data_IF_244395502663
#
_entry.id   IF_244395502663
#
_cell.length_a   1.000
_cell.length_b   1.000
_cell.length_c   1.000
_cell.angle_alpha   90.00
_cell.angle_beta   90.00
_cell.angle_gamma   90.00
#
_symmetry.space_group_name_H-M   'P 1'
#
loop_
_entity.id
_entity.type
_entity.pdbx_description
1 polymer ?
#
# COMPACT_ATOMS: atom_id res chain seq x y z
N UNK A 1 -8.39 -14.87 -2.36
CA UNK A 1 -8.51 -13.74 -1.36
C UNK A 1 -7.59 -12.75 -1.95
N UNK A 2 -7.85 -12.05 -2.20
CA UNK A 2 -7.40 -10.58 -2.99
C UNK A 2 -6.65 -9.82 -1.43
N UNK A 3 -5.27 -9.35 -0.91
CA UNK A 3 -5.22 -8.48 -0.08
C UNK A 3 -4.40 -7.48 -0.21
N UNK A 4 -4.96 -6.03 0.08
CA UNK A 4 -4.37 -4.78 -0.06
C UNK A 4 -2.66 -4.86 0.65
N UNK A 5 -1.78 -4.73 -0.20
CA UNK A 5 -0.38 -4.18 0.73
C UNK A 5 -0.42 -3.14 0.62
N UNK A 6 0.24 -2.51 1.96
CA UNK A 6 0.20 -1.34 2.00
C UNK A 6 -1.24 -0.21 2.96
N UNK A 7 -1.52 -0.72 4.00
CA UNK A 7 -2.88 0.19 4.19
C UNK A 7 -2.45 1.50 4.80
N UNK A 8 -1.57 2.19 4.51
CA UNK A 8 -1.14 3.95 5.17
C UNK A 8 -2.05 4.52 5.48
N UNK A 9 -3.77 4.57 4.69
CA UNK A 9 -4.67 5.25 4.99
C UNK A 9 -5.87 5.23 5.74
N UNK A 10 -5.47 3.99 6.62
CA UNK A 10 -6.16 3.87 7.50
C UNK A 10 -5.70 3.41 9.61
N UNK A 11 -5.81 4.50 10.21
CA UNK A 11 -5.79 3.97 11.24
C UNK A 11 -7.01 3.21 11.95
N UNK A 12 -6.53 1.95 12.66
CA UNK A 12 -7.05 1.23 13.16
C UNK A 12 -6.88 1.35 14.52
N UNK A 13 -8.27 1.44 15.27
CA UNK A 13 -7.94 1.69 16.30
C UNK A 13 -7.69 -0.16 17.37
N UNK A 14 -6.67 -0.04 18.33
CA UNK A 14 -5.95 -1.33 18.95
C UNK A 14 -6.44 -1.30 20.49
N UNK A 15 -7.38 -0.35 20.98
CA UNK A 15 -7.95 -0.15 22.12
C UNK A 15 -9.64 -0.24 22.42
N UNK A 16 -10.26 -0.41 23.44
CA UNK A 16 -11.33 -0.35 23.79
C UNK A 16 -11.87 0.89 23.19
N UNK A 17 -13.29 0.72 22.44
CA UNK A 17 -14.17 1.68 21.54
C UNK A 17 -14.11 3.40 22.68
N UNK A 18 -14.49 2.65 23.83
CA UNK A 18 -14.71 4.16 25.14
C UNK A 18 -13.57 5.01 24.59
N UNK A 19 -12.25 4.24 25.07
CA UNK A 19 -10.69 4.99 25.13
C UNK A 19 -10.76 5.42 23.50
N UNK A 20 -11.10 5.01 22.60
CA UNK A 20 -10.67 5.74 21.22
C UNK A 20 -12.30 7.30 20.91
N UNK A 21 -13.28 7.03 21.71
CA UNK A 21 -14.01 8.13 21.52
C UNK A 21 -13.67 9.40 22.22
N UNK A 22 -12.77 8.85 23.53
CA UNK A 22 -12.62 10.10 25.17
C UNK A 22 -11.49 10.53 24.23
N UNK A 23 -10.59 9.88 23.51
CA UNK A 23 -9.54 10.54 22.83
C UNK A 23 -9.65 11.16 21.29
N UNK A 24 -10.67 10.82 20.84
CA UNK A 24 -11.47 11.67 19.42
C UNK A 24 -11.58 12.94 20.00
N UNK A 25 -12.52 12.89 21.30
CA UNK A 25 -13.24 13.88 21.77
C UNK A 25 -12.52 14.84 22.54
N UNK A 26 -11.74 14.90 23.18
CA UNK A 26 -10.40 16.21 23.38
C UNK A 26 -9.94 16.55 22.45
N UNK A 27 -9.92 17.52 22.16
CA UNK A 27 -9.48 18.32 21.57
C UNK A 27 -8.37 19.50 21.91
N UNK A 28 -7.94 18.79 22.79
CA UNK A 28 -7.18 19.91 23.61
C UNK A 28 -5.47 19.62 23.01
N UNK A 29 -4.16 20.11 23.13
CA UNK A 29 -3.13 19.92 22.99
C UNK A 29 -2.18 19.22 24.07
N UNK A 30 -1.50 17.71 23.87
CA UNK A 30 -1.29 16.83 24.76
C UNK A 30 -0.65 15.61 23.97
N UNK A 31 0.41 15.11 24.42
CA UNK A 31 1.27 14.21 24.11
C UNK A 31 0.88 13.03 23.60
N UNK A 32 1.73 12.74 22.72
CA UNK A 32 1.34 11.29 21.83
C UNK A 32 2.78 11.11 21.36
N UNK A 33 2.95 9.68 21.17
CA UNK A 33 3.80 8.70 20.96
C UNK A 33 3.31 7.89 18.57
N UNK A 34 3.97 8.44 18.54
CA UNK A 34 4.27 7.80 16.73
C UNK A 34 5.51 7.00 16.85
N UNK A 35 5.26 5.46 16.41
CA UNK A 35 6.62 4.61 16.10
C UNK A 35 6.43 4.69 14.66
N UNK A 36 7.39 4.55 13.82
CA UNK A 36 7.18 4.06 12.27
C UNK A 36 8.11 2.79 12.66
N UNK A 37 7.74 2.06 11.75
CA UNK A 37 7.90 0.49 11.83
C UNK A 37 8.67 0.74 10.23
N UNK A 38 10.11 -0.03 10.11
CA UNK A 38 11.04 0.62 9.03
C UNK A 38 11.04 -1.15 8.30
N UNK A 39 11.53 -0.73 7.27
CA UNK A 39 11.82 -2.07 6.31
C UNK A 39 12.88 -1.69 4.84
N UNK A 40 13.82 -2.48 4.57
CA UNK A 40 14.38 -2.45 3.36
C UNK A 40 13.48 -3.32 2.35
N UNK A 41 13.16 -2.47 1.35
CA UNK A 41 12.40 -2.65 0.54
C UNK A 41 12.64 -3.38 -0.90
N UNK A 42 13.97 -4.22 -0.49
CA UNK A 42 14.55 -4.63 -1.50
C UNK A 42 14.68 -6.18 -1.18
N UNK A 43 15.18 -6.45 0.00
CA UNK A 43 14.69 -7.45 1.43
C UNK A 43 13.16 -7.53 1.66
N UNK A 44 12.25 -7.18 1.75
CA UNK A 44 11.27 -6.89 2.42
C UNK A 44 11.54 -7.26 4.19
N UNK A 45 12.61 -7.32 4.29
CA UNK A 45 13.07 -7.30 5.86
C UNK A 45 12.09 -6.22 7.00
N UNK A 46 12.08 -6.25 7.73
CA UNK A 46 10.91 -5.42 8.54
C UNK A 46 12.62 -4.90 9.65
N UNK A 47 13.06 -4.18 8.89
CA UNK A 47 14.32 -3.62 9.89
C UNK A 47 15.01 -2.88 8.64
N UNK A 48 16.40 -2.10 8.71
CA UNK A 48 17.16 -1.74 8.24
C UNK A 48 18.15 -2.14 8.32
N UNK A 49 19.24 -2.59 7.10
CA UNK A 49 20.63 -2.91 7.47
C UNK A 49 21.46 -1.35 7.73
N UNK A 50 21.23 -0.88 8.88
CA UNK A 50 21.87 0.03 9.73
C UNK A 50 22.22 -0.36 11.13
N UNK A 51 22.96 -0.41 11.82
CA UNK A 51 23.38 -1.00 12.85
C UNK A 51 22.68 0.61 13.74
N UNK A 52 22.33 0.00 15.17
CA UNK A 52 21.84 1.17 15.98
C UNK A 52 21.78 0.37 17.13
N UNK A 53 22.20 1.85 18.10
CA UNK A 53 23.01 1.23 19.55
C UNK A 53 21.65 1.54 20.17
N UNK A 54 21.17 0.70 21.56
CA UNK A 54 20.72 0.78 22.36
C UNK A 54 20.64 2.26 23.61
N UNK A 55 20.02 2.91 23.91
CA UNK A 55 19.94 4.10 24.99
C UNK A 55 20.55 5.12 24.23
N UNK A 56 20.43 5.49 23.01
CA UNK A 56 20.76 6.67 21.73
C UNK A 56 19.89 7.43 22.69
N UNK A 57 20.56 9.11 22.72
CA UNK A 57 19.77 9.69 23.07
C UNK A 57 18.48 10.05 22.35
N UNK A 58 17.40 10.76 22.96
CA UNK A 58 16.40 11.45 22.06
C UNK A 58 16.80 12.38 21.33
N UNK A 59 16.62 12.63 20.11
CA UNK A 59 17.30 13.35 19.29
C UNK A 59 15.88 14.66 18.95
N UNK A 60 16.24 16.26 18.99
CA UNK A 60 15.18 17.02 18.47
C UNK A 60 14.58 16.37 17.02
N UNK A 61 13.20 17.04 16.68
CA UNK A 61 12.17 16.80 15.79
C UNK A 61 11.23 17.88 15.96
N UNK A 62 10.91 18.35 14.47
CA UNK A 62 10.00 19.37 14.27
C UNK A 62 8.44 18.66 14.84
N UNK A 63 8.03 19.42 15.36
CA UNK A 63 7.84 20.59 15.84
C UNK A 63 8.61 21.12 17.12
N UNK A 64 8.38 22.11 17.18
CA UNK A 64 9.45 22.51 19.06
C UNK A 64 8.83 21.85 19.70
N UNK A 65 9.80 21.06 20.85
CA UNK A 65 9.03 20.29 21.64
C UNK A 65 8.91 18.70 21.42
N UNK A 66 8.95 18.66 20.40
CA UNK A 66 8.63 16.69 19.92
C UNK A 66 10.62 16.83 19.84
N UNK A 67 10.46 15.02 20.12
CA UNK A 67 11.86 14.45 19.89
C UNK A 67 11.90 13.50 19.00
N UNK A 68 12.40 12.40 18.92
CA UNK A 68 12.50 10.88 18.45
C UNK A 68 13.66 10.31 18.97
N UNK A 69 13.60 8.96 18.89
CA UNK A 69 14.62 8.09 19.49
C UNK A 69 14.35 7.04 18.03
N UNK A 70 15.48 6.16 18.04
CA UNK A 70 16.15 5.17 16.91
C UNK A 70 16.05 4.02 17.79
N UNK A 71 15.47 3.00 17.45
CA UNK A 71 15.01 1.88 18.49
C UNK A 71 15.39 0.87 17.06
N UNK A 72 16.53 -0.21 18.00
CA UNK A 72 17.03 -1.63 16.99
C UNK A 72 15.88 -2.67 17.60
N UNK A 73 16.37 -3.47 16.96
CA UNK A 73 15.58 -4.56 17.08
C UNK A 73 16.91 -5.57 17.91
N UNK A 74 16.49 -6.80 18.30
CA UNK A 74 17.61 -7.65 19.10
C UNK A 74 18.89 -8.08 18.26
N UNK A 75 18.98 -8.03 16.90
CA UNK A 75 20.36 -7.77 16.57
C UNK A 75 20.81 -6.42 16.42
N UNK A 76 20.76 -5.52 17.08
CA UNK A 76 21.56 -3.88 17.05
C UNK A 76 20.95 -3.34 15.62
N UNK A 77 20.06 -3.90 15.10
CA UNK A 77 19.26 -3.42 13.32
C UNK A 77 18.16 -2.20 14.03
N UNK A 78 18.77 -1.06 12.95
CA UNK A 78 17.58 -0.22 13.05
C UNK A 78 16.11 -0.74 12.58
N UNK A 79 15.31 -1.10 13.43
CA UNK A 79 13.60 -1.04 12.85
C UNK A 79 12.68 -0.34 13.61
N UNK A 80 12.33 0.38 14.31
CA UNK A 80 11.63 1.67 14.77
C UNK A 80 12.04 2.76 14.77
N UNK A 81 11.30 4.25 14.49
CA UNK A 81 11.57 5.43 14.98
C UNK A 81 10.45 5.75 15.57
N UNK A 82 10.71 6.28 16.94
CA UNK A 82 9.66 6.53 17.89
C UNK A 82 9.76 8.37 18.14
N UNK A 83 8.55 8.76 17.78
CA UNK A 83 8.20 10.18 18.22
C UNK A 83 8.01 10.45 18.92
N UNK A 84 7.95 11.56 20.01
CA UNK A 84 7.31 12.22 21.14
C UNK A 84 7.14 13.29 20.86
N UNK A 85 5.32 13.76 20.53
CA UNK A 85 5.44 15.19 20.37
C UNK A 85 3.77 15.91 20.79
N UNK A 86 3.76 17.05 21.02
CA UNK A 86 2.29 17.34 21.14
C UNK A 86 1.55 17.73 19.91
N UNK A 87 0.01 16.89 20.24
CA UNK A 87 -0.74 17.04 19.19
C UNK A 87 -2.29 17.16 19.49
N UNK A 88 -3.19 17.66 19.09
CA UNK A 88 -4.68 17.48 19.24
C UNK A 88 -5.09 16.54 18.97
N UNK A 89 -4.83 15.56 17.90
CA UNK A 89 -5.32 14.11 17.78
C UNK A 89 -3.92 12.97 17.24
N UNK A 90 -4.69 12.04 17.12
CA UNK A 90 -3.47 10.83 16.65
C UNK A 90 -3.25 11.11 15.03
N UNK A 91 -4.19 11.45 14.21
CA UNK A 91 -3.93 11.86 13.20
C UNK A 91 -3.03 12.93 13.02
N UNK A 92 -3.21 14.05 13.57
CA UNK A 92 -2.44 15.23 13.45
C UNK A 92 -0.79 15.01 14.00
N UNK A 93 -1.08 13.98 15.26
CA UNK A 93 0.14 13.43 15.57
C UNK A 93 1.05 12.52 14.62
N UNK A 94 0.55 12.19 14.17
CA UNK A 94 1.17 11.28 12.41
C UNK A 94 1.62 11.91 11.45
N UNK A 95 0.87 12.79 10.99
CA UNK A 95 1.10 13.88 9.90
C UNK A 95 2.07 14.70 10.49
N UNK A 96 2.90 15.53 11.47
CA UNK A 96 3.37 15.94 12.25
C UNK A 96 4.65 15.35 12.25
N UNK A 97 4.79 14.37 12.50
CA UNK A 97 5.45 13.29 13.06
C UNK A 97 6.50 12.81 11.27
N UNK A 98 5.55 12.11 10.62
CA UNK A 98 5.44 11.91 9.13
C UNK A 98 6.50 12.93 8.24
N UNK A 99 6.08 14.25 8.44
CA UNK A 99 6.89 15.48 7.78
C UNK A 99 7.88 15.81 8.11
N UNK A 100 8.28 15.13 9.80
CA UNK A 100 9.38 15.34 9.94
C UNK A 100 10.48 14.31 9.58
N UNK A 101 9.80 13.22 9.50
CA UNK A 101 10.85 11.64 9.54
C UNK A 101 11.07 11.72 8.05
N UNK A 102 9.94 12.06 7.07
CA UNK A 102 10.10 11.66 5.72
C UNK A 102 11.39 12.14 5.05
N UNK A 103 11.97 13.62 4.89
CA UNK A 103 13.21 13.81 4.77
C UNK A 103 14.45 13.45 5.46
N UNK A 104 13.89 12.96 6.57
CA UNK A 104 15.36 12.50 6.89
C UNK A 104 15.35 10.68 6.73
N UNK A 105 14.52 10.21 6.10
CA UNK A 105 14.97 9.10 5.68
C UNK A 105 15.43 8.70 4.43
N UNK A 106 15.10 10.17 4.08
CA UNK A 106 15.85 10.30 1.96
C UNK A 106 16.64 10.90 2.38
N UNK A 107 17.46 11.91 3.17
CA UNK A 107 18.99 12.05 3.32
C UNK A 107 19.60 10.89 4.33
N UNK A 108 19.16 10.04 4.84
CA UNK A 108 19.91 8.84 5.16
C UNK A 108 20.07 7.49 4.18
N UNK A 109 18.72 7.66 3.12
CA UNK A 109 18.85 6.89 1.67
C UNK A 109 20.19 7.46 0.74
N UNK A 110 20.48 8.76 1.03
CA UNK A 110 21.42 9.84 0.19
C UNK A 110 22.47 9.31 0.48
N UNK A 111 22.58 9.26 2.16
CA UNK A 111 23.85 9.26 2.58
C UNK A 111 24.34 7.57 2.51
N UNK A 112 23.48 7.12 2.92
CA UNK A 112 24.24 5.05 2.88
C UNK A 112 24.21 4.50 1.85
N UNK A 113 23.60 4.62 1.03
CA UNK A 113 22.97 4.51 -0.17
C UNK A 113 22.14 2.68 -0.05
N UNK A 114 21.18 2.56 0.89
CA UNK A 114 20.59 1.55 1.47
C UNK A 114 19.09 1.71 1.14
N UNK A 115 18.41 0.69 0.96
CA UNK A 115 16.89 0.66 0.60
C UNK A 115 16.39 0.92 1.78
N UNK A 116 15.49 1.95 2.15
CA UNK A 116 14.72 2.32 3.12
C UNK A 116 13.41 3.15 3.13
N UNK A 117 12.34 2.12 3.98
CA UNK A 117 11.14 2.49 3.88
C UNK A 117 10.37 2.38 5.11
N UNK A 118 9.37 3.40 5.24
CA UNK A 118 8.07 2.96 6.65
C UNK A 118 7.22 2.28 5.81
N UNK A 119 7.24 1.04 6.78
CA UNK A 119 6.67 -0.25 6.59
C UNK A 119 4.76 -0.14 6.83
N UNK A 120 4.82 0.70 7.95
CA UNK A 120 3.98 1.15 8.93
C UNK A 120 4.20 1.74 9.87
N UNK A 121 3.02 1.97 10.95
CA UNK A 121 3.22 2.76 11.93
C UNK A 121 2.39 2.62 13.13
N UNK A 122 2.15 3.03 14.09
CA UNK A 122 1.57 3.08 15.76
C UNK A 122 1.23 4.23 16.28
N UNK A 123 1.00 4.74 16.53
CA UNK A 123 -0.02 5.55 17.54
C UNK A 123 -0.61 5.42 18.42
N UNK A 124 -0.03 6.27 19.72
CA UNK A 124 -0.35 5.96 21.17
C UNK A 124 -0.94 7.58 21.76
N UNK A 125 -2.12 7.56 22.23
CA UNK A 125 -2.28 9.07 23.03
C UNK A 125 -1.90 8.42 24.73
N UNK A 126 -0.81 9.55 24.84
CA UNK A 126 -0.29 9.06 26.85
C UNK A 126 -1.54 9.34 27.50
N UNK A 127 -2.19 10.56 26.91
CA UNK A 127 -3.57 11.37 28.05
C UNK A 127 -4.73 9.73 28.11
N UNK A 128 -5.28 9.74 26.99
CA UNK A 128 -6.39 8.78 27.19
C UNK A 128 -6.30 7.17 27.13
N UNK A 129 -4.73 6.89 27.04
CA UNK A 129 -4.10 5.64 27.03
C UNK A 129 -4.78 4.75 25.37
N UNK A 130 -5.07 5.64 24.21
CA UNK A 130 -5.75 5.12 23.30
C UNK A 130 -4.71 4.54 21.97
N UNK A 131 -4.65 3.67 21.44
CA UNK A 131 -4.28 3.47 20.57
C UNK A 131 -4.44 2.86 19.05
N UNK A 132 -3.69 3.20 17.83
CA UNK A 132 -4.20 2.68 16.84
C UNK A 132 -2.80 2.47 16.29
N UNK A 133 -3.06 1.68 15.31
CA UNK A 133 -1.94 0.94 14.07
C UNK A 133 -2.43 0.99 12.91
N UNK A 134 -1.57 0.85 11.75
CA UNK A 134 -1.93 0.57 10.49
C UNK A 134 -0.31 -0.07 10.26
N UNK A 135 -0.50 -1.09 10.19
CA UNK A 135 0.53 -2.03 9.56
C UNK A 135 0.45 -3.30 8.55
N UNK A 136 1.19 -3.47 7.54
CA UNK A 136 0.42 -4.55 6.52
C UNK A 136 0.35 -5.87 7.30
N UNK A 137 -0.62 -6.42 7.16
CA UNK A 137 -1.63 -7.39 8.07
C UNK A 137 -0.46 -8.99 6.85
N UNK A 138 0.07 -9.91 8.00
CA UNK A 138 0.54 -10.97 7.21
C UNK A 138 -0.46 -11.68 6.93
N UNK A 139 -0.39 -12.30 5.56
CA UNK A 139 -1.74 -13.24 5.18
C UNK A 139 -1.58 -14.69 5.81
N UNK A 140 -2.62 -14.93 6.07
CA UNK A 140 -2.44 -16.29 6.56
C UNK A 140 -2.55 -17.39 5.08
N UNK A 141 -1.46 -18.23 5.49
CA UNK A 141 -0.77 -19.48 4.38
C UNK A 141 -2.03 -19.42 3.40
N UNK A 142 -2.31 -19.44 2.43
CA UNK A 142 -3.30 -19.93 1.21
C UNK A 142 -2.24 -21.46 0.72
N UNK A 143 -3.35 -22.45 0.57
CA UNK A 143 -3.42 -23.47 -0.50
C UNK A 143 -3.25 -22.86 -1.74
N UNK A 144 -2.32 -23.69 -2.76
CA UNK A 144 -1.83 -23.41 -4.06
C UNK A 144 -2.57 -24.39 -4.59
N UNK A 145 -2.88 -25.10 -5.87
CA UNK A 145 -3.09 -26.03 -6.42
C UNK A 145 -1.75 -26.25 -7.36
N UNK A 146 -0.65 -27.18 -7.03
CA UNK A 146 0.65 -27.40 -7.26
C UNK A 146 0.49 -28.03 -8.94
N UNK A 147 -0.64 -28.18 -9.23
CA UNK A 147 -0.97 -28.54 -10.59
C UNK A 147 -1.37 -27.43 -12.00
N UNK A 148 -1.53 -26.55 -11.34
CA UNK A 148 -1.89 -25.37 -12.32
C UNK A 148 -1.34 -25.69 -13.25
N UNK A 149 -2.06 -25.73 -14.68
CA UNK A 149 -0.90 -25.18 -15.98
C UNK A 149 -0.76 -24.30 -16.19
N UNK A 150 0.59 -23.96 -16.74
CA UNK A 150 1.39 -22.43 -17.24
C UNK A 150 0.60 -22.01 -17.62
N UNK A 151 0.71 -20.48 -17.10
CA UNK A 151 -0.06 -19.13 -18.22
C UNK A 151 0.41 -19.12 -19.88
N UNK A 152 -1.11 -19.21 -20.71
CA UNK A 152 -0.98 -19.03 -21.72
C UNK A 152 0.38 -17.41 -22.75
N UNK A 153 1.02 -17.98 -23.52
CA UNK A 153 1.83 -17.01 -23.92
C UNK A 153 1.60 -15.56 -24.22
N UNK A 154 0.27 -15.64 -24.76
CA UNK A 154 0.14 -14.65 -25.19
C UNK A 154 -0.42 -13.58 -23.78
N UNK A 155 -0.96 -14.44 -22.96
CA UNK A 155 -1.44 -13.63 -21.85
C UNK A 155 -0.41 -13.27 -21.03
N UNK A 156 1.13 -13.91 -21.11
CA UNK A 156 1.70 -14.02 -20.05
C UNK A 156 2.44 -12.67 -19.80
N UNK A 157 2.89 -11.94 -20.84
CA UNK A 157 2.80 -10.16 -20.67
C UNK A 157 1.98 -9.35 -20.40
N UNK A 158 0.96 -9.64 -19.90
CA UNK A 158 -0.44 -8.75 -19.06
C UNK A 158 -0.06 -9.34 -17.56
N UNK A 159 0.21 -10.53 -17.49
CA UNK A 159 0.59 -11.55 -16.24
C UNK A 159 1.29 -11.05 -15.47
N UNK A 160 2.46 -10.76 -16.28
CA UNK A 160 4.14 -10.30 -15.70
C UNK A 160 3.65 -8.77 -15.01
N UNK A 161 3.01 -7.74 -15.80
CA UNK A 161 2.74 -6.68 -15.75
C UNK A 161 2.02 -6.75 -13.97
N UNK A 162 1.24 -7.49 -14.01
CA UNK A 162 0.09 -7.89 -12.71
C UNK A 162 1.19 -8.68 -11.63
N UNK A 163 2.09 -8.90 -12.04
CA UNK A 163 3.63 -9.46 -11.28
C UNK A 163 4.21 -8.27 -10.82
N UNK A 164 4.76 -6.81 -11.61
CA UNK A 164 5.70 -6.38 -11.38
C UNK A 164 4.72 -5.28 -10.05
N UNK A 165 2.69 -5.48 -10.52
CA UNK A 165 1.89 -4.70 -9.36
C UNK A 165 2.38 -5.57 -8.21
N UNK A 166 2.19 -6.30 -8.09
CA UNK A 166 1.95 -7.00 -6.58
C UNK A 166 3.06 -7.19 -6.07
N UNK A 167 4.65 -6.83 -6.76
CA UNK A 167 5.79 -7.28 -6.05
C UNK A 167 6.51 -5.48 -6.06
N UNK A 168 5.46 -5.12 -6.45
CA UNK A 168 5.99 -3.26 -6.62
C UNK A 168 6.22 -2.98 -4.60
N UNK A 169 7.79 -1.94 -4.70
CA UNK A 169 8.01 -1.86 -3.81
C UNK A 169 7.64 -0.79 -2.88
N UNK A 170 6.44 -0.28 -3.72
CA UNK A 170 5.97 1.49 -3.08
C UNK A 170 4.48 0.98 -4.02
N UNK A 171 3.77 2.50 -3.52
CA UNK A 171 2.46 2.77 -4.26
C UNK A 171 2.47 3.05 -5.54
N UNK A 172 3.44 3.89 -5.75
CA UNK A 172 3.70 4.70 -7.54
C UNK A 172 3.78 3.68 -8.10
N UNK A 173 5.44 2.65 -8.07
CA UNK A 173 5.41 1.45 -8.97
C UNK A 173 4.27 0.51 -9.24
N UNK A 174 3.38 0.23 -7.87
CA UNK A 174 2.09 -0.37 -7.99
C UNK A 174 1.21 0.19 -9.23
N UNK A 175 0.64 1.43 -8.79
CA UNK A 175 -0.41 2.27 -9.37
C UNK A 175 0.44 2.52 -11.01
N UNK A 176 1.63 2.62 -11.31
CA UNK A 176 1.89 2.49 -12.95
C UNK A 176 2.01 0.38 -13.33
N UNK A 177 2.59 0.00 -13.27
CA UNK A 177 2.10 -1.19 -13.77
C UNK A 177 0.64 -1.99 -13.19
N UNK A 178 -0.54 -1.78 -12.50
CA UNK A 178 -1.59 -2.18 -12.65
C UNK A 178 -2.27 -0.98 -13.29
N UNK A 179 -2.19 0.27 -13.56
CA UNK A 179 -2.74 0.71 -15.03
C UNK A 179 -2.52 0.06 -15.91
N UNK A 180 -0.95 -0.47 -16.28
CA UNK A 180 -0.87 -0.52 -17.51
C UNK A 180 -1.69 -2.28 -17.70
N UNK A 181 -2.17 -3.01 -16.89
CA UNK A 181 -3.36 -3.90 -17.35
C UNK A 181 -4.30 -3.58 -17.37
N UNK A 182 -4.65 -2.64 -16.56
CA UNK A 182 -6.38 -1.81 -17.19
C UNK A 182 -6.33 -1.27 -18.50
N UNK A 183 -5.45 -0.71 -18.74
CA UNK A 183 -5.16 0.02 -19.87
C UNK A 183 -5.33 -1.43 -21.32
N UNK A 184 -4.63 -2.21 -20.79
CA UNK A 184 -4.32 -3.52 -21.95
C UNK A 184 -6.05 -4.49 -22.12
N UNK A 185 -6.47 -4.16 -20.82
CA UNK A 185 -7.85 -4.67 -20.72
C UNK A 185 -9.01 -4.34 -21.55
N UNK A 186 -8.88 -3.05 -22.18
CA UNK A 186 -9.82 -2.30 -23.18
C UNK A 186 -9.57 -2.79 -24.54
N UNK A 187 -8.36 -3.01 -24.88
CA UNK A 187 -8.10 -3.07 -26.44
C UNK A 187 -7.06 -4.48 -26.36
N UNK A 188 -6.44 -5.06 -25.31
CA UNK A 188 -5.47 -6.44 -25.78
C UNK A 188 -5.93 -7.71 -26.09
N UNK A 189 -6.16 -8.03 -27.25
CA UNK A 189 -6.65 -9.44 -27.75
C UNK A 189 -6.71 -10.27 -27.01
N UNK A 190 -5.09 -10.40 -25.78
CA UNK A 190 -5.06 -11.73 -25.00
C UNK A 190 -6.14 -11.73 -23.50
N UNK A 191 -6.88 -10.29 -23.57
CA UNK A 191 -7.92 -10.05 -22.40
C UNK A 191 -9.06 -10.02 -23.10
N UNK A 192 -9.52 -10.18 -24.19
CA UNK A 192 -10.71 -10.77 -24.47
C UNK A 192 -11.91 -11.04 -24.04
N UNK A 193 -11.77 -12.53 -23.18
CA UNK A 193 -13.02 -12.83 -22.26
C UNK A 193 -12.79 -12.06 -21.07
N UNK A 194 -12.00 -10.74 -20.24
CA UNK A 194 -11.58 -10.28 -19.22
C UNK A 194 -12.83 -9.76 -18.85
N UNK A 195 -13.70 -9.52 -19.45
CA UNK A 195 -15.09 -8.73 -19.22
C UNK A 195 -15.04 -7.56 -18.81
N UNK A 196 -14.23 -6.76 -19.28
CA UNK A 196 -13.45 -5.65 -19.52
C UNK A 196 -14.98 -4.82 -19.31
N UNK A 197 -15.66 -4.58 -20.47
CA UNK A 197 -16.76 -4.06 -21.16
C UNK A 197 -17.79 -3.71 -20.48
N UNK A 198 -18.18 -4.69 -19.22
CA UNK A 198 -19.14 -5.32 -18.23
C UNK A 198 -18.60 -4.75 -16.71
N UNK A 199 -17.23 -4.76 -16.67
CA UNK A 199 -16.54 -4.32 -15.20
C UNK A 199 -17.85 -2.65 -15.20
N UNK A 200 -17.81 -3.16 -13.49
CA UNK A 200 -18.45 -2.01 -12.79
C UNK A 200 -17.63 -1.84 -11.30
N UNK A 201 -17.52 -0.78 -10.82
CA UNK A 201 -16.79 -0.72 -9.51
C UNK A 201 -17.62 -1.16 -8.09
N UNK A 202 -17.30 -2.25 -7.78
CA UNK A 202 -18.74 -2.49 -6.46
C UNK A 202 -18.28 -1.87 -5.17
N UNK A 203 -19.06 -2.08 -4.30
CA UNK A 203 -18.66 -1.70 -2.79
C UNK A 203 -17.33 -2.41 -2.14
N UNK A 204 -17.92 -3.71 -2.40
CA UNK A 204 -16.30 -5.11 -2.56
C UNK A 204 -15.11 -4.57 -2.50
N UNK A 205 -15.19 -4.07 -3.51
CA UNK A 205 -13.61 -3.36 -4.56
C UNK A 205 -13.52 -2.25 -2.88
N UNK A 206 -14.44 -0.85 -3.06
CA UNK A 206 -13.66 -0.07 -2.34
C UNK A 206 -13.36 -0.57 -1.17
N UNK A 207 -13.92 -1.45 -0.18
CA UNK A 207 -13.87 -1.97 0.76
C UNK A 207 -12.69 -2.37 0.88
N UNK A 208 -12.34 -3.62 0.11
CA UNK A 208 -10.73 -4.25 0.01
C UNK A 208 -9.71 -4.00 -0.26
N UNK A 209 -9.99 -2.54 -1.42
CA UNK A 209 -8.94 -1.99 -1.86
C UNK A 209 -8.67 -0.58 -0.28
N UNK A 210 -9.84 -0.57 0.42
CA UNK A 210 -9.84 0.68 1.17
C UNK A 210 -10.12 1.90 0.61
N UNK A 211 -10.51 1.74 -0.24
CA UNK A 211 -11.07 3.13 -1.50
C UNK A 211 -12.27 3.81 -1.08
N UNK A 212 -12.91 3.14 0.14
CA UNK A 212 -14.24 3.48 0.34
C UNK A 212 -14.31 4.69 1.45
N UNK A 213 -13.11 5.64 1.71
CA UNK A 213 -12.89 6.53 2.44
C UNK A 213 -12.46 7.94 1.37
N UNK A 214 -12.12 7.62 -0.26
CA UNK A 214 -11.60 8.52 -1.30
C UNK A 214 -13.53 9.46 -1.17
N UNK A 215 -13.19 10.95 -1.38
CA UNK A 215 -14.19 11.85 -1.92
C UNK A 215 -14.59 11.12 -3.13
N UNK A 216 -13.66 10.70 -4.04
CA UNK A 216 -14.71 10.26 -5.45
C UNK A 216 -15.98 9.56 -5.42
N UNK A 217 -16.54 10.02 -6.29
CA UNK A 217 -17.64 9.33 -6.19
C UNK A 217 -17.09 7.37 -7.30
N UNK A 218 -16.91 7.01 -6.42
CA UNK A 218 -15.89 5.46 -7.95
C UNK A 218 -16.83 4.35 -7.53
N UNK A 219 -18.44 4.19 -6.96
CA UNK A 219 -18.91 2.70 -7.03
C UNK A 219 -19.99 3.12 -8.11
N UNK A 220 -19.52 2.46 -8.72
CA UNK A 220 -21.12 2.03 -9.87
C UNK A 220 -19.88 2.74 -11.06
N UNK A 221 -18.85 3.19 -11.47
CA UNK A 221 -18.13 3.76 -12.78
C UNK A 221 -17.89 2.27 -13.36
N UNK A 222 -18.14 2.33 -14.24
CA UNK A 222 -17.10 1.56 -15.83
C UNK A 222 -15.61 1.65 -15.51
N UNK A 223 -14.99 0.39 -16.66
CA UNK A 223 -13.12 0.43 -16.62
C UNK A 223 -12.81 1.94 -17.05
N UNK A 224 -13.66 1.86 -17.88
CA UNK A 224 -12.82 3.31 -18.65
C UNK A 224 -12.91 4.78 -17.77
N UNK A 225 -13.66 4.59 -17.27
CA UNK A 225 -13.90 6.16 -16.07
C UNK A 225 -13.01 5.78 -14.46
N UNK A 226 -12.68 4.78 -14.65
CA UNK A 226 -11.46 4.62 -13.62
C UNK A 226 -10.37 4.66 -14.44
N UNK A 227 -9.92 4.25 -15.53
CA UNK A 227 -9.23 4.44 -16.22
C UNK A 227 -8.52 5.77 -16.44
N UNK A 228 -9.72 6.96 -16.54
CA UNK A 228 -9.75 7.99 -17.08
C UNK A 228 -9.14 8.92 -15.74
N UNK A 229 -10.20 8.46 -14.10
CA UNK A 229 -9.90 9.35 -13.35
C UNK A 229 -7.63 8.42 -12.50
N UNK A 230 -7.84 7.39 -12.96
CA UNK A 230 -6.55 7.61 -12.39
C UNK A 230 -5.24 8.21 -13.09
N UNK A 231 -5.97 8.23 -14.43
CA UNK A 231 -4.87 8.95 -15.87
C UNK A 231 -3.80 10.52 -14.99
N UNK A 232 -4.52 11.32 -14.18
CA UNK A 232 -3.51 12.01 -14.00
C UNK A 232 -2.91 11.75 -12.68
N UNK A 233 -2.84 10.83 -12.21
CA UNK A 233 -2.08 10.43 -11.50
C UNK A 233 -0.92 9.53 -11.95
N UNK A 234 -1.06 8.75 -12.92
CA UNK A 234 -0.27 8.41 -13.88
C UNK A 234 0.65 9.03 -14.44
N UNK A 235 0.37 10.18 -15.21
CA UNK A 235 0.94 11.10 -16.14
C UNK A 235 2.12 11.62 -14.80
N UNK A 236 1.61 12.37 -13.97
CA UNK A 236 2.55 12.71 -12.65
C UNK A 236 3.86 12.10 -12.19
N UNK A 237 3.48 10.39 -12.59
CA UNK A 237 4.05 9.92 -11.68
C UNK A 237 5.30 9.21 -13.27
N UNK A 238 4.81 9.60 -14.21
CA UNK A 238 6.33 9.57 -15.75
C UNK A 238 6.68 10.73 -15.98
N UNK A 239 5.89 12.03 -15.48
CA UNK A 239 6.56 12.95 -15.81
C UNK A 239 6.47 13.21 -17.59
N UNK A 240 6.65 14.53 -17.61
CA UNK A 240 6.94 15.02 -19.22
C UNK A 240 7.86 14.48 -20.46
N UNK A 241 8.98 14.47 -19.66
CA UNK A 241 10.17 13.84 -20.61
C UNK A 241 11.03 12.70 -19.51
N UNK A 242 9.42 11.44 -19.53
CA UNK A 242 9.97 10.16 -18.97
C UNK A 242 10.76 10.04 -17.62
N UNK A 243 10.74 11.45 -16.91
CA UNK A 243 11.72 11.28 -15.55
C UNK A 243 10.45 10.84 -14.49
N UNK A 244 10.88 9.97 -13.71
CA UNK A 244 9.69 9.64 -12.51
C UNK A 244 9.88 10.93 -11.61
N UNK A 245 8.53 11.36 -11.61
CA UNK A 245 8.86 12.16 -10.70
C UNK A 245 8.54 11.80 -9.26
N UNK A 246 8.64 12.29 -8.26
CA UNK A 246 9.02 12.47 -6.53
C UNK A 246 7.22 12.11 -5.89
N UNK A 247 7.21 10.84 -5.14
CA UNK A 247 6.07 10.63 -4.64
C UNK A 247 6.07 11.95 -3.94
N UNK A 248 4.36 12.18 -3.96
CA UNK A 248 3.60 13.37 -3.17
C UNK A 248 4.35 13.45 -1.54
N UNK A 249 5.04 14.80 -1.44
CA UNK A 249 5.90 14.36 -0.02
C UNK A 249 4.55 14.89 1.01
N UNK A 250 3.49 14.98 1.14
CA UNK A 250 2.44 15.44 2.12
C UNK A 250 2.14 13.28 2.59
N UNK A 251 1.66 13.04 3.45
CA UNK A 251 0.88 12.09 4.28
C UNK A 251 -0.27 11.91 2.91
N UNK A 252 -1.25 13.11 3.02
CA UNK A 252 -2.46 12.90 2.07
C UNK A 252 -2.47 12.73 0.79
N UNK A 253 -1.67 12.90 0.52
CA UNK A 253 -1.07 12.57 -0.98
C UNK A 253 -0.91 10.96 -1.16
N UNK A 254 0.63 10.40 -0.24
CA UNK A 254 0.50 9.53 -0.28
C UNK A 254 -0.30 8.06 0.11
N UNK A 255 -1.21 8.65 0.92
CA UNK A 255 -2.50 8.09 1.12
C UNK A 255 -3.49 7.83 0.34
N UNK A 256 -3.42 8.69 -0.21
CA UNK A 256 -4.28 8.90 -1.77
C UNK A 256 -4.25 7.91 -2.66
N UNK A 257 -2.40 7.94 -2.87
CA UNK A 257 -1.75 7.22 -3.90
C UNK A 257 -2.27 5.76 -3.78
N UNK A 258 -1.70 5.52 -2.50
CA UNK A 258 -1.64 4.21 -2.02
C UNK A 258 -3.07 3.34 -2.19
N UNK A 259 -4.07 4.07 -1.64
CA UNK A 259 -5.77 3.35 -2.00
C UNK A 259 -5.96 3.18 -3.51
N UNK A 260 -5.87 4.44 -4.59
CA UNK A 260 -5.83 4.64 -5.68
C UNK A 260 -5.27 3.09 -6.28
N UNK A 261 -4.07 3.07 -6.14
CA UNK A 261 -3.15 1.69 -6.61
C UNK A 261 -3.46 0.70 -6.10
N UNK A 262 -4.00 0.33 -4.45
CA UNK A 262 -4.95 -0.92 -4.55
C UNK A 262 -6.23 -1.11 -5.09
N UNK A 263 -6.89 0.12 -5.54
CA UNK A 263 -8.01 -0.54 -6.33
C UNK A 263 -7.74 -0.83 -7.59
N UNK A 264 -6.64 0.05 -8.29
CA UNK A 264 -6.13 -0.85 -9.73
C UNK A 264 -5.59 -2.08 -9.90
N UNK A 265 -4.72 -2.29 -8.45
CA UNK A 265 -4.24 -3.61 -7.98
C UNK A 265 -5.39 -4.63 -8.33
N UNK A 266 -6.56 -4.51 -7.64
CA UNK A 266 -7.49 -5.16 -7.24
C UNK A 266 -8.77 -5.72 -8.20
N UNK A 267 -8.72 -4.70 -9.28
CA UNK A 267 -9.16 -4.21 -10.37
C UNK A 267 -8.52 -5.30 -11.77
N UNK A 268 -7.07 -5.23 -11.78
CA UNK A 268 -6.53 -5.91 -12.40
C UNK A 268 -6.40 -7.25 -12.19
N UNK A 269 -6.39 -7.82 -10.67
CA UNK A 269 -6.31 -9.16 -10.61
C UNK A 269 -7.58 -9.78 -10.81
N UNK A 270 -9.15 -9.17 -10.88
CA UNK A 270 -10.33 -9.33 -11.54
C UNK A 270 -10.56 -9.84 -12.68
N UNK A 271 -10.25 -8.99 -13.51
CA UNK A 271 -9.88 -8.72 -15.08
C UNK A 271 -9.32 -10.22 -15.36
N UNK A 272 -7.94 -10.30 -14.85
CA UNK A 272 -7.11 -11.63 -15.35
C UNK A 272 -8.23 -13.11 -14.33
N UNK A 273 -8.00 -13.20 -13.56
CA UNK A 273 -9.05 -13.75 -13.41
C UNK A 273 -10.27 -14.33 -13.90
N UNK A 274 -11.26 -13.25 -14.58
CA UNK A 274 -11.57 -13.48 -15.41
C UNK A 274 -11.55 -14.24 -16.69
N UNK A 275 -10.38 -13.78 -17.35
CA UNK A 275 -9.75 -14.48 -18.63
C UNK A 275 -9.41 -15.45 -18.60
N UNK A 276 -8.89 -15.58 -17.25
CA UNK A 276 -8.23 -17.18 -17.28
C UNK A 276 -9.57 -18.00 -17.00
N UNK A 277 -10.40 -17.50 -16.26
CA UNK A 277 -11.85 -18.53 -16.08
C UNK A 277 -12.63 -18.68 -17.42
N UNK A 278 -12.83 -17.74 -18.35
CA UNK A 278 -12.86 -17.77 -20.02
C UNK A 278 -12.18 -18.60 -20.94
N UNK A 279 -10.88 -18.85 -21.01
CA UNK A 279 -10.24 -19.70 -21.36
C UNK A 279 -10.39 -20.89 -20.61
N UNK A 280 -10.58 -21.27 -19.50
CA UNK A 280 -10.78 -22.68 -19.26
C UNK A 280 -12.05 -23.19 -19.82
N UNK A 281 -12.68 -22.14 -19.60
CA UNK A 281 -14.40 -22.54 -20.35
C UNK A 281 -14.51 -23.39 -21.75
N UNK A 282 -13.79 -22.27 -22.27
CA UNK A 282 -13.48 -22.43 -24.05
C UNK A 282 -12.43 -23.83 -24.28
N UNK A 283 -11.84 -24.36 -23.22
CA UNK A 283 -11.19 -25.27 -23.38
C UNK A 283 -11.86 -26.30 -24.06
N UNK A 284 -11.62 -27.15 -25.20
CA UNK A 284 -12.27 -28.72 -25.27
C UNK A 284 -12.17 -29.10 -23.96
N UNK A 285 -12.90 -30.00 -23.65
CA UNK A 285 -12.94 -31.18 -22.37
C UNK A 285 -11.95 -32.25 -22.97
N UNK A 286 -11.47 -32.81 -22.04
CA UNK A 286 -9.69 -33.72 -22.34
C UNK A 286 -11.09 -34.63 -23.08
N UNK A 287 -10.83 -34.95 -24.12
CA UNK A 287 -10.80 -36.42 -25.02
C UNK A 287 -10.93 -37.52 -23.80
N UNK A 288 -11.74 -38.02 -23.31
CA UNK A 288 -11.88 -39.08 -22.69
C UNK A 288 -11.07 -40.27 -23.79
N UNK A 289 -10.03 -41.00 -23.21
CA UNK A 289 -9.04 -41.67 -23.88
C UNK A 289 -10.19 -42.74 -23.92
N UNK A 290 -10.94 -43.06 -25.13
CA UNK A 290 -11.79 -44.15 -25.18
C UNK A 290 -10.54 -45.29 -25.48
N UNK A 291 -10.47 -46.35 -25.05
CA UNK A 291 -9.89 -47.84 -24.87
C UNK A 291 -8.52 -47.73 -26.06
N UNK A 292 -7.45 -47.82 -25.46
CA UNK A 292 -6.82 -48.87 -26.13
C UNK A 292 -6.23 -49.82 -25.31
#
# INVERSE_FOLDING_TARGET
>A
MWIPYDLRASLKGETDRETLRLSRADGQPRQFLVGFFLRNPVTQAWELDLAAEDGLPELPAVPAGASFSICPNEAGKLAEVIYRLPARSATEALELAHADLQPRLLAWLARVGRGMAIAGWRVADMTHRARWRSTPFRPSAMSLDFALAPVDRDLAPVVELFQRARNAPDPASRLLAAFAVLSAAVGHPAMAGSGAATLSITQDMLIHSGAIVLPDPLMGIALADLIALLRPEHDRLVGRDGVLLPVLDDLAGQKRLSLLANLADLVAHRLIQAELAARHRDAPAPAMAAGA
#
